data_IF_728238588542
#
_entry.id   IF_728238588542
#
_cell.length_a   1.000
_cell.length_b   1.000
_cell.length_c   1.000
_cell.angle_alpha   90.00
_cell.angle_beta   90.00
_cell.angle_gamma   90.00
#
_symmetry.space_group_name_H-M   'P 1'
#
loop_
_entity.id
_entity.type
_entity.pdbx_description
1 polymer ?
#
# COMPACT_ATOMS: atom_id res chain seq x y z
N UNK A 1 -34.79 3.40 -54.69
CA UNK A 1 -34.24 4.62 -54.09
C UNK A 1 -35.02 4.75 -53.09
N UNK A 2 -34.39 4.53 -51.89
CA UNK A 2 -32.92 4.48 -51.58
C UNK A 2 -32.69 5.37 -49.80
N UNK A 3 -33.32 4.50 -49.11
CA UNK A 3 -33.40 5.61 -47.58
C UNK A 3 -31.89 5.26 -47.01
N UNK A 4 -31.20 5.44 -47.10
CA UNK A 4 -29.97 5.11 -45.98
C UNK A 4 -29.17 6.36 -45.86
N UNK A 5 -30.24 6.44 -44.47
CA UNK A 5 -29.61 7.25 -43.40
C UNK A 5 -30.12 7.44 -42.20
N UNK A 6 -28.73 6.09 -41.69
CA UNK A 6 -29.00 5.65 -39.99
C UNK A 6 -27.58 5.23 -39.95
N UNK A 7 -27.28 6.18 -39.00
CA UNK A 7 -25.66 6.30 -38.17
C UNK A 7 -24.83 5.96 -38.48
N UNK A 8 -24.05 7.33 -38.97
CA UNK A 8 -23.19 7.79 -38.45
C UNK A 8 -22.83 8.53 -37.46
N UNK A 9 -22.91 8.33 -36.29
CA UNK A 9 -22.77 8.92 -35.03
C UNK A 9 -22.31 8.25 -33.67
N UNK A 10 -22.52 6.87 -33.65
CA UNK A 10 -22.03 5.89 -32.64
C UNK A 10 -20.93 5.63 -32.63
N UNK A 11 -19.62 5.82 -33.09
CA UNK A 11 -18.38 5.85 -33.56
C UNK A 11 -17.23 5.79 -32.74
N UNK A 12 -17.34 7.22 -31.91
CA UNK A 12 -16.22 8.00 -31.59
C UNK A 12 -16.58 8.24 -29.61
N UNK A 13 -17.69 7.25 -28.93
CA UNK A 13 -17.80 7.59 -27.73
C UNK A 13 -16.98 6.16 -26.94
N UNK A 14 -16.69 5.67 -27.47
CA UNK A 14 -15.80 4.43 -27.43
C UNK A 14 -14.33 4.89 -26.87
N UNK A 15 -13.55 5.75 -27.40
CA UNK A 15 -12.23 6.00 -27.20
C UNK A 15 -12.07 6.25 -25.92
N UNK A 16 -12.67 6.99 -25.22
CA UNK A 16 -12.77 7.71 -24.34
C UNK A 16 -13.00 6.50 -22.81
N UNK A 17 -13.58 5.51 -23.22
CA UNK A 17 -13.82 4.53 -22.25
C UNK A 17 -13.17 3.58 -22.06
N UNK A 18 -11.82 3.09 -22.90
CA UNK A 18 -10.92 2.11 -22.90
C UNK A 18 -9.57 3.32 -21.83
N UNK A 19 -9.35 3.78 -22.12
CA UNK A 19 -8.16 5.14 -21.81
C UNK A 19 -8.53 5.39 -19.79
N UNK A 20 -10.48 4.93 -19.15
CA UNK A 20 -10.24 4.93 -17.77
C UNK A 20 -10.25 3.33 -17.17
N UNK A 21 -10.85 2.77 -18.07
CA UNK A 21 -10.24 0.94 -18.06
C UNK A 21 -8.61 0.97 -17.72
N UNK A 22 -7.69 1.04 -18.67
CA UNK A 22 -6.28 1.34 -18.38
C UNK A 22 -5.68 1.69 -16.95
N UNK A 23 -6.52 2.62 -16.56
CA UNK A 23 -5.81 3.76 -15.39
C UNK A 23 -6.43 3.10 -14.43
N UNK A 24 -7.67 2.47 -13.99
CA UNK A 24 -8.33 1.47 -12.73
C UNK A 24 -6.76 0.44 -12.74
N UNK A 25 -6.72 -0.26 -13.74
CA UNK A 25 -5.96 -1.32 -14.08
C UNK A 25 -4.35 -1.33 -13.52
N UNK A 26 -4.08 -0.07 -13.65
CA UNK A 26 -2.97 0.58 -13.02
C UNK A 26 -2.34 0.55 -11.41
N UNK A 27 -4.11 1.29 -10.87
CA UNK A 27 -4.25 1.75 -9.84
C UNK A 27 -4.02 0.35 -8.90
N UNK A 28 -5.04 -0.93 -9.19
CA UNK A 28 -5.06 -2.24 -8.66
C UNK A 28 -3.31 -2.68 -7.98
N UNK A 29 -2.66 -2.64 -9.05
CA UNK A 29 -1.29 -3.03 -8.87
C UNK A 29 -0.47 -2.55 -8.17
N UNK A 30 -0.37 -1.36 -6.81
CA UNK A 30 -0.03 -0.52 -6.07
C UNK A 30 0.17 -0.84 -5.14
N UNK A 31 -1.08 -1.20 -4.99
CA UNK A 31 -1.94 -1.72 -3.03
C UNK A 31 -2.29 -3.37 -3.05
N UNK A 32 -1.04 -3.61 -3.44
CA UNK A 32 -1.10 -5.13 -2.33
C UNK A 32 -0.73 -4.29 -0.86
N UNK A 33 -1.64 -4.07 -0.38
CA UNK A 33 -2.00 -3.53 1.21
C UNK A 33 -0.31 -5.06 1.69
N UNK A 34 0.68 -4.96 2.10
CA UNK A 34 1.28 -5.68 2.26
C UNK A 34 1.27 -6.90 3.47
N UNK A 35 0.80 -7.42 3.24
CA UNK A 35 0.02 -8.47 4.65
C UNK A 35 1.31 -8.60 5.56
N UNK A 36 2.32 -8.02 5.40
CA UNK A 36 3.48 -7.89 6.48
C UNK A 36 3.82 -7.18 7.42
N UNK A 37 3.37 -5.91 7.37
CA UNK A 37 2.84 -5.00 7.85
C UNK A 37 1.98 -4.97 9.03
N UNK A 38 1.16 -4.79 8.33
CA UNK A 38 -0.47 -4.72 9.51
C UNK A 38 -0.13 -6.26 10.22
N UNK A 39 0.40 -7.28 9.40
CA UNK A 39 0.33 -8.54 10.44
C UNK A 39 1.19 -8.19 11.56
N UNK A 40 2.81 -7.70 11.42
CA UNK A 40 3.99 -7.25 11.95
C UNK A 40 3.07 -6.23 13.33
N UNK A 41 2.36 -5.47 12.83
CA UNK A 41 2.21 -4.65 13.54
C UNK A 41 1.26 -5.33 14.94
N UNK A 42 -0.23 -6.29 14.38
CA UNK A 42 -0.87 -7.21 15.33
C UNK A 42 0.16 -7.78 16.15
N UNK A 43 0.70 -8.62 15.55
CA UNK A 43 1.72 -9.33 16.65
C UNK A 43 2.71 -8.28 17.23
N UNK A 44 3.12 -7.41 17.48
CA UNK A 44 3.39 -6.51 18.31
C UNK A 44 2.72 -6.35 19.96
N UNK A 45 1.46 -5.82 19.18
CA UNK A 45 0.45 -5.49 20.20
C UNK A 45 0.31 -6.71 21.14
N UNK A 46 -0.01 -7.94 20.22
CA UNK A 46 -0.52 -8.60 21.13
C UNK A 46 0.96 -9.28 22.06
N UNK A 47 2.11 -8.90 21.97
CA UNK A 47 3.28 -9.04 22.71
C UNK A 47 3.02 -7.98 23.95
N UNK A 48 2.94 -7.02 23.51
CA UNK A 48 2.37 -5.66 24.37
C UNK A 48 1.50 -6.15 25.00
N UNK A 49 0.39 -6.59 24.91
CA UNK A 49 -0.78 -7.39 25.91
C UNK A 49 -0.18 -8.07 26.86
N UNK A 50 0.83 -9.29 26.22
CA UNK A 50 1.19 -10.07 27.12
C UNK A 50 2.25 -9.84 28.08
N UNK A 51 2.88 -8.40 27.89
CA UNK A 51 3.94 -8.40 29.19
C UNK A 51 3.20 -7.01 29.67
N UNK A 52 2.25 -6.39 29.57
CA UNK A 52 1.29 -5.72 30.64
C UNK A 52 0.90 -6.65 31.48
N UNK A 53 0.63 -8.00 31.36
CA UNK A 53 0.28 -9.24 32.49
C UNK A 53 1.03 -9.02 33.86
N UNK A 54 -0.12 -8.82 34.84
CA UNK A 54 1.25 -8.50 36.26
C UNK A 54 1.69 -9.94 36.47
N UNK A 55 1.31 -10.98 36.41
CA UNK A 55 2.06 -12.15 36.54
C UNK A 55 2.62 -13.04 35.18
N UNK A 56 3.81 -12.31 34.82
CA UNK A 56 4.36 -12.84 33.84
C UNK A 56 5.51 -13.34 34.33
N UNK A 57 6.13 -14.71 34.36
CA UNK A 57 7.02 -15.34 34.91
C UNK A 57 8.57 -14.61 34.06
N UNK A 58 9.26 -13.90 34.41
CA UNK A 58 10.50 -13.65 34.02
C UNK A 58 11.47 -14.25 32.55
N UNK A 59 11.30 -15.89 32.94
CA UNK A 59 11.53 -16.58 31.16
C UNK A 59 10.59 -16.04 30.36
N UNK A 60 9.21 -15.70 30.54
CA UNK A 60 8.46 -15.61 29.53
C UNK A 60 8.20 -14.31 28.82
N UNK A 61 8.87 -13.52 30.04
CA UNK A 61 9.21 -12.16 29.76
C UNK A 61 10.25 -11.51 29.37
N UNK A 62 11.44 -12.19 29.46
CA UNK A 62 12.31 -12.68 28.08
C UNK A 62 11.96 -13.07 26.68
N UNK A 63 11.67 -14.17 27.01
CA UNK A 63 11.03 -14.73 25.18
C UNK A 63 10.05 -14.02 24.48
N UNK A 64 9.41 -13.09 25.42
CA UNK A 64 8.22 -12.04 24.92
C UNK A 64 9.17 -10.38 24.20
N UNK A 65 10.00 -10.13 25.09
CA UNK A 65 11.02 -9.43 25.00
C UNK A 65 12.26 -9.72 23.70
N UNK A 66 12.40 -10.89 23.49
CA UNK A 66 13.28 -11.20 22.22
C UNK A 66 12.35 -11.03 21.15
N UNK A 67 11.34 -11.77 20.91
CA UNK A 67 10.54 -11.65 20.36
C UNK A 67 9.78 -10.51 19.02
N UNK A 68 9.99 -9.49 21.06
CA UNK A 68 9.69 -7.54 20.00
C UNK A 68 11.03 -7.38 19.54
N UNK A 69 11.86 -7.80 19.91
CA UNK A 69 13.45 -7.30 19.49
C UNK A 69 13.00 -7.22 17.71
N UNK A 70 12.73 -9.04 17.64
CA UNK A 70 13.18 -9.32 16.25
C UNK A 70 11.89 -8.81 15.36
N UNK A 71 10.30 -8.89 15.58
CA UNK A 71 9.14 -7.93 15.14
C UNK A 71 9.75 -6.29 14.78
N UNK A 72 10.18 -5.57 15.63
CA UNK A 72 10.75 -4.69 15.22
C UNK A 72 12.01 -4.51 14.49
N UNK A 73 12.80 -5.49 14.15
CA UNK A 73 13.95 -4.89 13.43
C UNK A 73 13.07 -5.73 12.26
N UNK A 74 12.41 -6.49 11.69
CA UNK A 74 12.05 -6.91 10.35
C UNK A 74 11.02 -5.68 10.00
N UNK A 75 9.94 -4.96 11.42
CA UNK A 75 9.41 -3.63 10.87
C UNK A 75 10.13 -2.64 10.37
N UNK A 76 11.28 -2.59 10.54
CA UNK A 76 12.40 -1.52 9.83
C UNK A 76 12.78 -2.01 8.27
N UNK A 77 12.98 -3.20 8.46
CA UNK A 77 13.28 -3.79 7.18
C UNK A 77 11.97 -3.61 5.99
N UNK A 78 10.88 -3.35 6.29
CA UNK A 78 10.18 -3.24 5.43
C UNK A 78 9.65 -1.89 5.31
N UNK A 79 9.85 -1.05 6.27
CA UNK A 79 9.60 0.83 6.20
C UNK A 79 10.90 1.06 5.27
N UNK A 80 12.28 0.20 5.05
CA UNK A 80 13.59 0.73 4.35
C UNK A 80 13.30 0.43 3.11
N UNK A 81 12.44 -1.25 2.69
CA UNK A 81 11.94 -1.53 1.39
C UNK A 81 10.85 -0.37 0.60
N UNK A 82 9.99 -0.13 1.19
CA UNK A 82 8.90 0.83 1.30
C UNK A 82 9.33 2.22 0.76
N UNK A 83 10.69 2.87 1.49
CA UNK A 83 11.10 3.77 1.51
C UNK A 83 11.97 4.27 -0.01
N UNK A 84 13.08 3.16 -0.22
CA UNK A 84 13.21 2.58 -1.61
C UNK A 84 12.71 2.63 -2.67
N UNK A 85 11.57 1.65 -2.77
CA UNK A 85 10.76 1.70 -3.43
C UNK A 85 9.81 3.29 -3.80
N UNK A 86 9.86 4.00 -3.25
CA UNK A 86 9.15 5.18 -3.25
C UNK A 86 10.09 6.13 -3.72
N UNK A 87 11.79 6.30 -3.11
CA UNK A 87 12.47 6.94 -3.88
C UNK A 87 12.96 6.43 -5.49
N UNK A 88 12.74 5.52 -5.86
CA UNK A 88 13.08 4.58 -6.85
C UNK A 88 11.97 5.37 -8.09
N UNK A 89 10.35 5.10 -7.36
CA UNK A 89 9.59 5.81 -8.27
C UNK A 89 9.34 7.37 -8.36
N UNK A 90 9.91 8.10 -7.67
CA UNK A 90 9.53 9.68 -7.36
C UNK A 90 11.43 9.94 -8.81
N UNK A 91 11.94 9.16 -8.74
CA UNK A 91 13.11 9.02 -9.72
C UNK A 91 12.83 8.60 -10.99
N UNK A 92 12.03 7.86 -11.24
CA UNK A 92 11.30 7.49 -12.52
C UNK A 92 10.20 8.43 -12.96
N UNK A 93 10.10 9.46 -12.33
CA UNK A 93 9.18 10.00 -12.87
C UNK A 93 7.51 9.77 -12.73
N UNK A 94 7.33 8.47 -12.53
CA UNK A 94 5.76 7.82 -12.44
C UNK A 94 5.25 8.32 -11.89
N UNK A 95 5.58 9.23 -10.40
CA UNK A 95 4.51 9.74 -9.40
C UNK A 95 4.80 10.96 -9.61
N UNK A 96 4.21 11.83 -9.59
CA UNK A 96 3.68 13.56 -10.15
C UNK A 96 4.19 13.65 -7.89
N UNK A 97 4.99 14.69 -7.81
CA UNK A 97 5.05 15.52 -6.63
C UNK A 97 3.99 15.85 -6.07
N UNK A 98 3.74 15.19 -4.89
CA UNK A 98 2.91 15.90 -3.95
C UNK A 98 3.18 17.51 -3.59
N UNK A 99 2.38 18.07 -4.29
CA UNK A 99 2.29 19.53 -4.11
C UNK A 99 1.88 19.94 -2.61
N UNK A 100 3.27 20.25 -1.79
CA UNK A 100 2.88 20.43 -0.51
C UNK A 100 2.25 22.29 -0.72
N UNK A 101 0.74 21.50 -0.24
CA UNK A 101 0.04 22.76 -0.27
C UNK A 101 0.38 23.05 1.79
N UNK A 102 1.40 23.87 1.54
CA UNK A 102 1.59 24.84 2.64
C UNK A 102 0.34 25.87 2.40
N UNK A 103 -1.10 25.73 2.88
CA UNK A 103 -1.38 26.62 3.38
C UNK A 103 -1.14 27.35 4.32
N UNK A 104 -0.65 28.41 3.78
CA UNK A 104 -0.61 29.39 5.04
C UNK A 104 -1.59 30.53 5.58
#
# INVERSE_FOLDING_TARGET
MGAKQTDQSQAESVAASAAAAAAAAAAAAGSATEPGFDQLLSDLQALVETLEGADLPLERSLEAFERGVALARRGQQILDAAERKVELLMRDGTTAPLEQTERT
#
